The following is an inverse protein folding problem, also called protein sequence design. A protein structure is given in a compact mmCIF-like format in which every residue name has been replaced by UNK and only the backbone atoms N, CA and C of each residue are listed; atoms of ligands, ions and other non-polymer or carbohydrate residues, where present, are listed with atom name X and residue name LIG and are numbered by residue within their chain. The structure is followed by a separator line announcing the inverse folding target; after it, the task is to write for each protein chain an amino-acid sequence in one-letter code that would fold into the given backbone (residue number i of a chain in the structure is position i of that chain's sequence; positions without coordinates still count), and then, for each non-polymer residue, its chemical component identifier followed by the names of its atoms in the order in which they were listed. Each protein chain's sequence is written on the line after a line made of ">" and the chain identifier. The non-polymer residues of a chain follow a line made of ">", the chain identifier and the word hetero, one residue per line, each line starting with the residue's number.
data_IF_474883402911
#
_entry.id   IF_474883402911
#
_cell.length_a   1.000
_cell.length_b   1.000
_cell.length_c   1.000
_cell.angle_alpha   90.00
_cell.angle_beta   90.00
_cell.angle_gamma   90.00
#
_symmetry.space_group_name_H-M   'P 1'
#
loop_
_entity.id
_entity.type
_entity.pdbx_description
1 polymer ?
#
# COMPACT_ATOMS: atom_id res chain seq x y z
N UNK A 1 -14.91 -5.57 -13.83
CA UNK A 1 -14.35 -4.50 -15.27
C UNK A 1 -13.41 -3.16 -14.65
N UNK A 2 -13.78 -3.20 -13.27
CA UNK A 2 -13.23 -2.09 -12.81
C UNK A 2 -11.20 -2.34 -12.08
N UNK A 3 -11.45 -3.39 -11.32
CA UNK A 3 -9.83 -3.79 -11.13
C UNK A 3 -8.51 -3.20 -12.08
N UNK A 4 -9.07 -3.21 -13.32
CA UNK A 4 -7.55 -3.10 -13.84
C UNK A 4 -7.37 -1.73 -14.15
N UNK A 5 -8.39 -0.42 -14.27
CA UNK A 5 -8.34 0.61 -14.46
C UNK A 5 -7.93 1.43 -12.93
N UNK A 6 -8.31 0.69 -11.89
CA UNK A 6 -8.13 0.85 -10.31
C UNK A 6 -6.65 0.82 -10.00
N UNK A 7 -6.40 -0.43 -10.69
CA UNK A 7 -4.66 -0.76 -10.19
C UNK A 7 -3.52 0.09 -10.94
N UNK A 8 -4.24 0.43 -12.69
CA UNK A 8 -3.44 1.77 -13.28
C UNK A 8 -3.22 2.58 -12.55
N UNK A 9 -4.39 3.52 -11.80
CA UNK A 9 -4.89 4.68 -11.47
C UNK A 9 -3.66 4.71 -10.10
N UNK A 10 -3.65 3.41 -9.43
CA UNK A 10 -3.35 3.07 -7.71
C UNK A 10 -1.69 3.15 -8.42
N UNK A 11 -1.28 2.55 -9.62
CA UNK A 11 -0.19 2.51 -10.07
C UNK A 11 1.09 4.27 -10.33
N UNK A 12 0.33 4.95 -11.12
CA UNK A 12 0.42 6.01 -11.70
C UNK A 12 0.68 6.91 -10.38
N UNK A 13 -0.29 6.96 -9.08
CA UNK A 13 -0.49 7.88 -8.16
C UNK A 13 0.85 7.24 -7.36
N UNK A 14 1.36 6.04 -7.18
CA UNK A 14 2.83 5.22 -6.26
C UNK A 14 4.11 6.15 -7.01
N UNK A 15 3.83 5.94 -8.60
CA UNK A 15 5.11 6.67 -8.99
C UNK A 15 4.82 8.03 -8.49
N UNK A 16 3.78 8.87 -9.02
CA UNK A 16 4.05 10.16 -8.66
C UNK A 16 4.82 10.38 -7.43
N UNK A 17 4.11 9.71 -6.21
CA UNK A 17 4.37 10.01 -4.55
C UNK A 17 5.93 9.44 -4.59
N UNK A 18 6.34 8.68 -5.38
CA UNK A 18 7.89 8.28 -5.23
C UNK A 18 9.01 9.32 -5.86
N UNK A 19 8.28 10.48 -7.20
CA UNK A 19 9.29 11.00 -7.40
C UNK A 19 8.92 12.13 -6.15
N UNK A 20 7.63 12.87 -5.99
CA UNK A 20 7.45 13.73 -4.83
C UNK A 20 8.37 13.52 -3.67
N UNK A 21 8.73 11.87 -3.73
CA UNK A 21 9.24 11.99 -1.64
C UNK A 21 10.53 12.11 -2.16
N UNK A 22 11.20 11.63 -3.60
CA UNK A 22 12.67 11.95 -3.87
C UNK A 22 13.06 13.59 -3.58
N UNK A 23 12.24 14.07 -4.89
CA UNK A 23 12.65 15.98 -5.07
C UNK A 23 12.33 16.61 -3.56
N UNK A 24 10.97 16.12 -2.65
CA UNK A 24 10.90 16.96 -1.40
C UNK A 24 12.44 16.41 -0.21
N UNK A 25 12.99 15.30 -0.18
CA UNK A 25 14.31 14.77 0.59
C UNK A 25 15.21 15.09 0.02
N UNK A 26 15.43 15.37 -1.54
CA UNK A 26 16.39 16.12 -2.53
C UNK A 26 16.80 17.63 -1.54
N UNK A 27 15.67 18.65 -1.93
CA UNK A 27 15.47 19.94 -1.26
C UNK A 27 15.64 20.48 0.22
N UNK A 28 15.07 19.15 0.82
CA UNK A 28 15.85 19.08 2.04
C UNK A 28 17.10 18.58 2.85
N UNK A 29 17.55 17.64 2.14
CA UNK A 29 18.88 17.68 1.85
C UNK A 29 19.80 18.47 1.53
N UNK A 30 19.34 19.28 0.27
CA UNK A 30 20.59 20.15 -0.57
C UNK A 30 20.22 21.79 0.85
N UNK A 31 19.04 22.00 1.65
CA UNK A 31 19.12 23.15 2.24
C UNK A 31 20.03 22.57 3.57
N UNK A 32 19.44 21.60 4.12
CA UNK A 32 20.23 21.44 5.18
C UNK A 32 21.73 21.04 4.92
N UNK A 33 22.70 20.46 4.17
CA UNK A 33 23.55 20.43 3.90
C UNK A 33 24.58 21.86 3.79
N UNK A 34 23.58 23.16 3.65
CA UNK A 34 23.77 24.28 3.12
C UNK A 34 24.28 25.53 4.33
N UNK A 35 23.21 25.02 5.34
CA UNK A 35 23.02 25.63 6.48
C UNK A 35 24.08 25.75 7.68
N UNK A 36 25.31 24.66 7.25
CA UNK A 36 26.59 24.40 8.16
C UNK A 36 26.58 24.36 9.68
N UNK A 37 25.26 24.34 10.34
CA UNK A 37 24.97 24.06 11.20
C UNK A 37 25.07 22.28 12.11
N UNK A 38 25.57 21.77 13.29
CA UNK A 38 25.91 20.67 13.75
C UNK A 38 24.46 20.89 14.70
N UNK A 39 23.46 19.71 14.67
CA UNK A 39 22.15 20.02 15.54
C UNK A 39 22.64 18.32 16.24
N UNK A 40 22.75 18.84 17.84
CA UNK A 40 23.06 17.91 18.60
C UNK A 40 24.41 17.29 18.70
N UNK A 41 25.66 17.53 18.25
CA UNK A 41 26.77 17.45 17.88
C UNK A 41 26.52 16.09 16.33
N UNK A 42 25.02 16.17 15.88
CA UNK A 42 25.77 15.58 14.39
C UNK A 42 25.56 16.94 13.28
N UNK A 43 26.66 16.59 12.48
CA UNK A 43 27.11 17.60 11.78
C UNK A 43 26.20 17.62 10.51
N UNK A 44 25.89 18.24 9.85
CA UNK A 44 25.08 19.20 8.39
C UNK A 44 25.05 17.86 7.49
N UNK A 45 26.53 17.31 7.26
CA UNK A 45 26.72 16.18 6.19
C UNK A 45 26.03 15.04 6.44
N UNK A 46 26.06 14.41 8.02
CA UNK A 46 25.10 13.32 8.01
C UNK A 46 23.73 13.47 8.40
N UNK A 47 23.39 14.90 8.88
CA UNK A 47 21.96 15.02 7.91
C UNK A 47 21.68 14.67 7.02
N UNK A 48 22.10 15.74 6.01
CA UNK A 48 21.99 15.62 4.73
C UNK A 48 21.86 14.04 4.08
N UNK A 49 23.22 13.44 4.02
CA UNK A 49 23.20 12.17 3.88
C UNK A 49 22.24 11.11 4.13
N UNK A 50 21.89 11.01 5.14
CA UNK A 50 20.62 10.65 6.40
C UNK A 50 19.30 10.87 5.12
N UNK A 51 18.88 12.26 5.28
CA UNK A 51 17.89 12.83 4.01
C UNK A 51 17.66 11.78 2.32
N UNK A 52 18.91 12.39 2.40
CA UNK A 52 19.11 12.25 0.70
C UNK A 52 18.91 10.18 0.77
N UNK A 53 19.62 9.26 1.33
CA UNK A 53 19.44 8.07 1.47
C UNK A 53 17.86 7.63 1.58
N UNK A 54 17.14 8.57 2.67
CA UNK A 54 15.64 8.09 3.14
C UNK A 54 15.21 8.39 2.16
N UNK A 55 14.96 9.43 1.21
CA UNK A 55 14.07 9.98 0.45
C UNK A 55 14.36 9.11 -0.76
N UNK A 56 15.84 8.28 -1.39
CA UNK A 56 16.01 6.91 -2.51
C UNK A 56 15.26 5.95 -2.15
N UNK A 57 16.08 5.30 -1.00
CA UNK A 57 15.19 4.31 -0.55
C UNK A 57 13.82 4.31 -0.05
N UNK A 58 12.63 5.34 0.24
CA UNK A 58 11.67 5.35 0.24
C UNK A 58 10.79 5.16 -1.20
N UNK A 59 12.19 6.20 -2.19
CA UNK A 59 11.03 6.44 -3.59
C UNK A 59 11.31 5.42 -4.42
N UNK A 60 12.20 4.46 -5.04
CA UNK A 60 12.67 3.25 -5.05
C UNK A 60 11.18 2.45 -4.58
N UNK A 61 11.34 2.53 -3.10
CA UNK A 61 10.39 1.24 -2.48
C UNK A 61 8.61 1.18 -3.17
N UNK A 62 8.24 2.93 -3.25
CA UNK A 62 7.09 3.09 -3.86
C UNK A 62 7.16 2.89 -5.11
N UNK A 63 8.41 2.85 -6.36
CA UNK A 63 8.50 2.80 -7.49
C UNK A 63 8.41 1.38 -7.83
N UNK A 64 9.16 0.11 -6.77
CA UNK A 64 8.41 -0.80 -6.86
C UNK A 64 7.22 -1.44 -6.78
N UNK A 65 6.17 -0.67 -6.18
CA UNK A 65 4.96 -1.02 -5.31
C UNK A 65 4.11 -0.64 -6.57
N UNK A 66 4.16 1.07 -7.10
CA UNK A 66 3.80 1.23 -8.45
C UNK A 66 3.90 -0.21 -9.89
N UNK A 67 4.94 0.05 -10.03
CA UNK A 67 5.49 -1.26 -11.09
C UNK A 67 4.68 -2.75 -11.01
N UNK A 68 4.71 -3.23 -9.56
CA UNK A 68 3.71 -4.14 -9.69
C UNK A 68 2.40 -4.07 -9.41
N UNK A 69 1.75 -3.13 -9.22
CA UNK A 69 0.09 -2.75 -9.00
C UNK A 69 -0.28 -2.44 -11.18
N UNK A 70 0.96 -1.49 -11.35
CA UNK A 70 1.04 -1.42 -12.59
C UNK A 70 0.91 -2.61 -13.75
N UNK A 71 2.19 -3.53 -13.38
CA UNK A 71 1.99 -5.42 -14.09
C UNK A 71 0.81 -5.54 -13.64
N UNK A 72 0.21 -5.62 -12.28
CA UNK A 72 -1.00 -6.19 -12.17
C UNK A 72 -2.23 -5.90 -12.89
N UNK A 73 -2.74 -4.25 -13.36
CA UNK A 73 -3.38 -4.00 -14.17
C UNK A 73 -3.34 -4.43 -15.53
N UNK A 74 -2.15 -4.01 -16.15
CA UNK A 74 -2.01 -4.54 -17.27
C UNK A 74 -2.72 -6.00 -17.75
N UNK A 75 -1.79 -7.05 -17.02
CA UNK A 75 -1.49 -8.02 -16.85
C UNK A 75 -2.77 -8.53 -16.62
N UNK A 76 -3.90 -7.82 -15.38
CA UNK A 76 -4.92 -8.35 -15.30
C UNK A 76 -4.77 -9.70 -14.18
N UNK A 77 -3.88 -9.89 -13.86
CA UNK A 77 -3.44 -11.51 -12.79
C UNK A 77 -3.14 -10.33 -11.88
N UNK A 78 -3.29 -10.86 -10.56
CA UNK A 78 -3.48 -10.94 -9.30
C UNK A 78 -1.60 -10.78 -9.32
N UNK A 79 -1.28 -10.07 -8.14
CA UNK A 79 0.29 -9.92 -7.95
C UNK A 79 0.69 -11.26 -6.90
N UNK A 80 1.65 -12.12 -7.44
CA UNK A 80 2.38 -13.13 -6.41
C UNK A 80 2.31 -13.04 -5.06
N UNK A 81 2.73 -13.99 -4.48
CA UNK A 81 3.32 -13.49 -3.00
C UNK A 81 4.08 -12.81 -2.41
N UNK A 82 5.00 -12.48 -3.20
CA UNK A 82 5.67 -11.28 -2.77
C UNK A 82 5.63 -10.69 -2.78
N UNK A 83 4.81 -9.84 -4.28
CA UNK A 83 4.04 -8.44 -4.26
C UNK A 83 2.64 -8.32 -3.55
N UNK A 84 2.41 -8.94 -3.21
CA UNK A 84 1.08 -8.69 -2.02
C UNK A 84 1.89 -8.51 -0.77
N UNK A 85 2.78 -9.05 -0.49
CA UNK A 85 4.08 -8.71 1.02
C UNK A 85 4.44 -7.18 0.57
N UNK A 86 4.83 -6.89 -0.79
CA UNK A 86 5.27 -5.72 -0.64
C UNK A 86 4.16 -4.28 -0.72
N UNK A 87 3.14 -4.67 -1.09
CA UNK A 87 1.82 -3.90 -1.01
C UNK A 87 1.41 -4.01 0.20
N UNK A 88 1.31 -4.94 1.06
CA UNK A 88 0.68 -4.94 2.34
C UNK A 88 1.56 -4.11 2.85
N UNK A 89 3.09 -4.24 3.32
CA UNK A 89 4.24 -3.17 3.76
C UNK A 89 4.09 -1.55 3.50
N UNK A 90 3.44 -1.67 2.08
CA UNK A 90 2.85 -0.58 1.69
C UNK A 90 2.10 0.36 1.99
N UNK A 91 0.64 -0.37 2.14
CA UNK A 91 -0.61 0.08 3.11
C UNK A 91 -0.32 0.42 4.46
N UNK A 92 0.60 -0.61 5.03
CA UNK A 92 1.42 0.19 6.84
C UNK A 92 2.01 1.28 6.76
N UNK A 93 2.52 1.34 5.65
CA UNK A 93 3.72 2.55 5.78
C UNK A 93 2.52 3.75 5.44
N UNK A 94 1.62 4.18 4.57
CA UNK A 94 0.83 5.03 4.31
C UNK A 94 0.12 5.39 5.55
N UNK A 95 -0.56 4.32 6.39
CA UNK A 95 -1.11 3.80 7.54
C UNK A 95 -0.30 4.88 8.58
N UNK A 96 0.77 4.32 8.65
CA UNK A 96 1.91 5.20 9.67
C UNK A 96 2.20 6.93 9.62
N UNK A 97 2.23 7.05 8.11
CA UNK A 97 2.73 8.73 7.31
C UNK A 97 1.41 8.87 7.82
N UNK A 98 0.18 8.61 7.42
CA UNK A 98 -1.20 9.23 7.95
C UNK A 98 -1.10 9.50 9.15
N UNK A 99 -0.83 9.15 10.31
CA UNK A 99 -1.12 9.09 11.51
C UNK A 99 -0.27 10.37 11.87
N UNK A 100 1.20 10.28 10.85
CA UNK A 100 2.03 11.45 11.54
C UNK A 100 1.43 12.69 10.77
N UNK A 101 0.97 12.61 9.68
CA UNK A 101 0.53 13.75 8.71
C UNK A 101 -0.57 14.35 9.43
N UNK A 102 -1.83 13.98 10.28
CA UNK A 102 -2.43 14.57 10.77
C UNK A 102 -2.27 15.84 11.77
N UNK A 103 -1.40 14.93 12.16
CA UNK A 103 -0.43 16.30 13.38
C UNK A 103 0.73 16.93 12.82
N UNK A 104 1.18 16.66 12.56
CA UNK A 104 2.38 17.63 11.73
C UNK A 104 2.33 18.22 10.51
N UNK A 105 1.65 17.92 9.47
CA UNK A 105 1.42 18.85 8.09
C UNK A 105 -0.29 19.01 8.05
N UNK A 106 -1.00 18.19 8.41
CA UNK A 106 -2.63 19.15 8.61
C UNK A 106 -3.59 18.04 7.80
N UNK A 107 -5.13 18.31 7.58
CA UNK A 107 -5.84 17.43 7.29
C UNK A 107 -5.50 17.01 5.95
N UNK A 108 -5.12 18.39 5.05
CA UNK A 108 -5.46 17.93 3.30
C UNK A 108 -4.23 16.61 2.60
N UNK A 109 -3.14 16.89 3.71
CA UNK A 109 -2.18 15.57 3.76
C UNK A 109 -2.33 14.27 4.31
N UNK A 110 -2.94 14.54 5.45
CA UNK A 110 -3.44 13.20 5.88
C UNK A 110 -4.82 12.55 4.85
N UNK A 111 -5.92 13.46 4.81
CA UNK A 111 -6.61 12.65 3.56
C UNK A 111 -6.03 12.21 2.17
N UNK A 112 -5.15 13.03 1.59
CA UNK A 112 -4.01 12.23 0.67
C UNK A 112 -3.62 10.93 0.83
N UNK A 113 -3.28 11.06 1.91
CA UNK A 113 -2.27 9.62 2.60
C UNK A 113 -3.68 8.51 2.58
N UNK A 114 -4.66 8.88 3.35
CA UNK A 114 -5.63 8.25 3.53
C UNK A 114 -6.37 7.44 1.81
N UNK A 115 -6.62 8.65 0.84
CA UNK A 115 -6.42 7.91 -0.86
C UNK A 115 -5.83 7.34 -1.20
N UNK A 116 -4.49 7.32 -0.81
CA UNK A 116 -3.42 6.42 -1.31
C UNK A 116 -3.64 4.94 -0.94
N UNK A 117 -3.98 5.10 0.53
CA UNK A 117 -4.42 3.78 1.30
C UNK A 117 -5.08 2.95 1.02
N UNK A 118 -6.19 3.61 0.60
CA UNK A 118 -7.61 3.05 0.42
C UNK A 118 -7.62 2.55 -0.65
N UNK A 119 -6.83 2.96 -1.95
CA UNK A 119 -6.78 2.53 -3.01
C UNK A 119 -5.99 1.49 -3.38
N UNK A 120 -4.33 1.15 -2.56
CA UNK A 120 -4.16 -0.23 -2.65
C UNK A 120 -4.78 -0.93 -1.83
N UNK A 121 -5.42 -0.79 -1.10
CA UNK A 121 -6.20 -1.93 -0.04
C UNK A 121 -6.68 -2.46 -1.21
N UNK A 122 -8.03 -1.54 -1.85
CA UNK A 122 -8.85 -1.63 -2.62
C UNK A 122 -8.32 -2.69 -3.70
N UNK A 123 -7.26 -2.04 -3.98
CA UNK A 123 -6.73 -3.28 -5.35
C UNK A 123 -6.17 -4.48 -4.76
N UNK A 124 -5.51 -4.92 -3.52
CA UNK A 124 -5.21 -5.95 -2.45
C UNK A 124 -6.64 -6.93 -2.56
N UNK A 125 -7.76 -6.14 -2.36
CA UNK A 125 -8.96 -6.68 -2.30
C UNK A 125 -9.86 -7.00 -3.54
N UNK A 126 -9.27 -6.57 -4.90
CA UNK A 126 -10.08 -6.77 -5.86
C UNK A 126 -9.33 -8.14 -6.52
N UNK A 127 -7.72 -8.31 -6.10
CA UNK A 127 -7.07 -9.25 -6.50
C UNK A 127 -6.96 -10.15 -5.50
N UNK A 128 -8.08 -10.27 -4.77
CA UNK A 128 -7.57 -11.66 -3.28
C UNK A 128 -7.77 -13.08 -3.92
N UNK A 129 -7.17 -13.82 -3.29
CA UNK A 129 -7.90 -15.23 -3.71
C UNK A 129 -9.24 -15.29 -3.71
N UNK A 130 -9.92 -16.01 -4.35
CA UNK A 130 -11.16 -16.88 -4.10
C UNK A 130 -11.04 -17.51 -2.63
N UNK A 131 -11.13 -16.97 -1.57
CA UNK A 131 -11.07 -18.56 -0.89
C UNK A 131 -12.21 -19.19 -1.25
N UNK A 132 -11.95 -21.24 -0.96
CA UNK A 132 -12.76 -21.65 -1.16
C UNK A 132 -14.00 -21.53 -0.25
N UNK A 133 -15.36 -21.46 -1.26
CA UNK A 133 -16.58 -21.31 -0.01
C UNK A 133 -16.61 -22.30 0.70
N UNK A 134 -16.85 -21.71 2.03
CA UNK A 134 -17.01 -22.81 3.35
C UNK A 134 -18.00 -23.93 3.07
N UNK A 135 -18.19 -25.07 3.61
CA UNK A 135 -19.53 -25.77 2.43
C UNK A 135 -20.06 -25.36 3.17
N UNK A 136 -21.52 -24.83 2.50
CA UNK A 136 -22.55 -24.81 3.23
C UNK A 136 -23.19 -25.79 4.32
N UNK A 137 -23.10 -25.43 5.51
CA UNK A 137 -23.97 -26.96 6.31
C UNK A 137 -25.08 -27.60 5.50
N UNK A 138 -25.01 -28.99 4.72
CA UNK A 138 -25.48 -29.80 4.46
C UNK A 138 -26.50 -29.95 5.84
N UNK A 139 -28.14 -29.52 4.77
CA UNK A 139 -29.29 -29.80 5.93
C UNK A 139 -29.23 -30.79 6.15
N UNK A 140 -28.74 -31.15 7.72
CA UNK A 140 -28.95 -32.14 8.02
C UNK A 140 -30.60 -33.30 8.11
N UNK A 141 -30.30 -34.02 7.22
CA UNK A 141 -31.79 -34.97 6.87
C UNK A 141 -32.18 -35.50 8.29
N UNK A 142 -32.99 -35.00 9.15
CA UNK A 142 -33.57 -35.60 10.07
C UNK A 142 -35.26 -35.88 9.64
N UNK A 143 -35.59 -37.21 9.48
CA UNK A 143 -36.84 -37.83 9.71
C UNK A 143 -38.21 -38.36 7.88
N UNK A 144 -37.42 -38.96 7.19
CA UNK A 144 -38.97 -39.37 6.66
C UNK A 144 -39.17 -40.50 7.74
N UNK A 145 -40.95 -40.37 7.85
CA UNK A 145 -41.72 -41.21 8.91
C UNK A 145 -41.20 -42.66 7.95
N UNK A 146 -41.80 -44.05 9.02
CA UNK A 146 -41.57 -44.94 8.14
C UNK A 146 -43.26 -44.98 7.85
N UNK A 147 -43.51 -45.60 7.11
CA UNK A 147 -44.90 -46.15 5.31
C UNK A 147 -45.27 -47.40 6.43
N UNK A 148 -46.80 -47.56 7.00
CA UNK A 148 -46.80 -48.43 7.28
C UNK A 148 -47.36 -49.68 6.79
N UNK A 149 -46.99 -50.97 6.84
CA UNK A 149 -47.12 -52.28 6.39
C UNK A 149 -47.94 -52.71 6.41
N UNK A 150 -49.34 -52.94 5.51
CA UNK A 150 -50.09 -53.40 5.98
C UNK A 150 -50.20 -55.35 5.79
N UNK A 151 -50.21 -56.18 6.46
CA UNK A 151 -51.01 -57.73 6.29
C UNK A 151 -50.79 -58.54 7.47
#
# INVERSE_FOLDING_TARGET
>A
MARRPVAVVAAIVLLAEAVGIVLINWFFGHAVHRQHMSLGGVDSDTMSTTTYVMGGVFGFYLAVCGVVLLIAGVRDRAPGRFGRIVLITCAVTHGVLGALTVGLVGWAAFAFMMGVLALVVLVLLMYAPRLPAEPADAPSGEGSPPEPAAA
#
